data_IF_630211571438
#
_entry.id   IF_630211571438
#
_cell.length_a   1.000
_cell.length_b   1.000
_cell.length_c   1.000
_cell.angle_alpha   90.00
_cell.angle_beta   90.00
_cell.angle_gamma   90.00
#
_symmetry.space_group_name_H-M   'P 1'
#
loop_
_entity.id
_entity.type
_entity.pdbx_description
1 polymer ?
#
# COMPACT_ATOMS: atom_id res chain seq x y z
N UNK A 1 -8.89 -15.88 6.69
CA UNK A 1 -8.99 -14.89 6.14
C UNK A 1 -8.20 -13.99 5.36
N UNK A 2 -7.37 -13.07 5.94
CA UNK A 2 -6.35 -12.76 5.38
C UNK A 2 -5.65 -13.92 4.36
N UNK A 3 -4.34 -14.69 4.82
CA UNK A 3 -3.82 -15.76 3.98
C UNK A 3 -4.47 -16.12 3.11
N UNK A 4 -6.13 -16.12 2.82
CA UNK A 4 -6.22 -16.48 1.53
C UNK A 4 -6.98 -15.79 0.66
N UNK A 5 -6.92 -14.52 1.29
CA UNK A 5 -7.03 -12.92 0.19
C UNK A 5 -5.83 -12.77 -0.48
N UNK A 6 -4.92 -13.36 0.42
CA UNK A 6 -3.53 -12.96 -0.30
C UNK A 6 -3.20 -13.79 -1.70
N UNK A 7 -3.64 -15.53 -1.04
CA UNK A 7 -3.30 -16.09 -2.44
C UNK A 7 -4.05 -15.93 -3.35
N UNK A 8 -5.38 -15.48 -3.23
CA UNK A 8 -6.52 -15.34 -4.43
C UNK A 8 -6.06 -14.13 -5.53
N UNK A 9 -5.45 -13.05 -4.50
CA UNK A 9 -5.48 -11.76 -5.45
C UNK A 9 -4.20 -11.03 -4.55
N UNK A 10 -3.17 -11.49 -4.65
CA UNK A 10 -2.19 -10.83 -3.85
C UNK A 10 -0.87 -10.63 -5.05
N UNK A 11 -0.93 -11.58 -6.20
CA UNK A 11 -0.23 -11.31 -6.92
C UNK A 11 0.15 -9.79 -7.94
N UNK A 12 -1.37 -9.76 -8.31
CA UNK A 12 -1.07 -8.38 -8.95
C UNK A 12 -0.12 -6.98 -8.48
N UNK A 13 -0.89 -6.89 -6.67
CA UNK A 13 -0.02 -5.90 -6.18
C UNK A 13 1.59 -6.37 -6.04
N UNK A 14 1.77 -7.61 -5.44
CA UNK A 14 3.07 -8.21 -5.37
C UNK A 14 4.37 -7.79 -6.56
N UNK A 15 3.51 -7.97 -7.84
CA UNK A 15 4.17 -7.93 -9.26
C UNK A 15 4.41 -6.32 -9.41
N UNK A 16 3.48 -5.29 -8.97
CA UNK A 16 3.47 -3.90 -9.23
C UNK A 16 4.74 -3.20 -7.99
N UNK A 17 4.24 -3.74 -7.01
CA UNK A 17 5.38 -3.32 -5.77
C UNK A 17 6.65 -3.72 -6.38
N UNK A 18 7.12 -5.17 -6.90
CA UNK A 18 8.47 -5.92 -7.16
C UNK A 18 8.97 -5.72 -8.44
N UNK A 19 8.14 -4.66 -9.36
CA UNK A 19 8.51 -4.69 -10.82
C UNK A 19 8.24 -3.23 -11.44
N UNK A 20 7.34 -2.82 -11.09
CA UNK A 20 6.76 -1.84 -11.44
C UNK A 20 7.02 -0.08 -11.63
N UNK A 21 7.35 -0.13 -9.99
CA UNK A 21 7.98 1.10 -9.65
C UNK A 21 9.19 1.34 -9.76
N UNK A 22 9.84 0.43 -9.43
CA UNK A 22 12.04 0.74 -9.96
C UNK A 22 12.33 -0.74 -9.79
N UNK A 23 14.04 -0.88 -10.12
CA UNK A 23 14.30 -2.14 -10.19
C UNK A 23 14.77 -2.85 -8.95
N UNK A 24 14.02 -3.89 -8.44
CA UNK A 24 14.64 -4.66 -7.20
C UNK A 24 15.57 -5.84 -7.72
N UNK A 25 16.56 -5.65 -6.84
CA UNK A 25 17.12 -7.34 -7.09
C UNK A 25 17.06 -7.18 -5.20
N UNK A 26 18.03 -8.70 -5.05
CA UNK A 26 17.73 -9.08 -3.42
C UNK A 26 18.47 -8.04 -2.36
N UNK A 27 19.41 -7.28 -2.72
CA UNK A 27 19.89 -6.46 -1.85
C UNK A 27 19.13 -5.28 -1.83
N UNK A 28 18.56 -4.84 -2.77
CA UNK A 28 17.04 -3.49 -2.61
C UNK A 28 16.04 -4.02 -1.99
N UNK A 29 15.39 -5.20 -2.02
CA UNK A 29 14.50 -5.66 -1.79
C UNK A 29 14.62 -5.71 -0.22
N UNK A 30 15.67 -6.58 0.20
CA UNK A 30 16.17 -6.43 1.78
C UNK A 30 16.58 -5.07 2.08
N UNK A 31 16.59 -4.03 1.79
CA UNK A 31 16.85 -2.86 2.45
C UNK A 31 15.14 -2.40 2.76
N UNK A 32 14.63 -2.22 1.56
CA UNK A 32 12.86 -1.90 1.36
C UNK A 32 12.35 -2.41 2.38
N UNK A 33 12.40 -3.99 2.64
CA UNK A 33 11.76 -4.47 3.65
C UNK A 33 12.06 -4.33 5.14
N UNK A 34 13.57 -4.12 5.09
CA UNK A 34 14.03 -3.75 6.40
C UNK A 34 13.51 -2.61 6.80
N UNK A 35 13.48 -1.68 6.27
CA UNK A 35 12.80 -0.01 6.23
C UNK A 35 11.29 0.37 6.24
N UNK A 36 10.75 -0.92 5.70
CA UNK A 36 9.45 -0.86 6.13
C UNK A 36 8.80 -1.62 7.31
N UNK A 37 9.91 -3.12 8.05
CA UNK A 37 9.37 -3.37 8.62
C UNK A 37 10.07 -2.67 10.50
N UNK A 38 10.68 -1.79 9.96
CA UNK A 38 11.58 -1.03 11.21
C UNK A 38 10.55 0.02 11.45
N UNK A 39 9.99 0.62 10.58
CA UNK A 39 9.03 1.84 10.24
C UNK A 39 7.90 1.17 10.92
N UNK A 40 7.22 -0.04 10.73
CA UNK A 40 5.71 -0.87 11.23
C UNK A 40 5.80 -1.06 13.05
N UNK A 41 7.42 -2.04 13.05
CA UNK A 41 7.47 -2.25 14.32
C UNK A 41 7.31 -0.68 14.89
N UNK A 42 8.33 0.38 15.25
CA UNK A 42 7.88 1.45 15.53
C UNK A 42 6.78 2.12 15.88
N UNK A 43 6.16 2.31 14.82
CA UNK A 43 4.60 2.69 15.14
C UNK A 43 3.59 2.04 15.82
N UNK A 44 4.00 0.46 15.53
CA UNK A 44 2.94 -0.89 16.39
C UNK A 44 3.30 -0.26 17.66
N UNK A 45 4.54 -0.49 18.35
CA UNK A 45 5.02 -0.08 19.59
C UNK A 45 4.59 1.51 20.23
N UNK A 46 4.37 2.31 19.09
CA UNK A 46 3.51 3.35 19.78
C UNK A 46 2.15 3.68 19.87
N UNK A 47 1.15 2.64 19.31
CA UNK A 47 -0.23 1.90 19.30
C UNK A 47 -0.32 3.24 18.05
N UNK A 48 0.25 3.41 16.93
CA UNK A 48 0.24 5.05 15.64
C UNK A 48 -0.43 3.62 14.91
N UNK A 49 -1.80 3.81 14.01
CA UNK A 49 -2.76 2.65 13.60
C UNK A 49 -1.95 3.37 12.00
N UNK A 50 -1.26 3.27 11.00
CA UNK A 50 -0.25 3.43 10.12
C UNK A 50 -0.73 2.41 8.76
N UNK A 51 -0.71 2.70 7.67
CA UNK A 51 -1.06 1.97 6.25
C UNK A 51 0.62 1.13 6.14
N UNK A 52 0.43 0.11 6.12
CA UNK A 52 1.85 -0.96 6.20
C UNK A 52 2.25 -0.84 4.26
N UNK A 53 1.16 -0.51 3.60
CA UNK A 53 1.10 -0.19 2.30
C UNK A 53 1.89 1.27 1.86
N UNK A 54 1.57 1.97 2.58
CA UNK A 54 2.41 2.97 2.41
C UNK A 54 3.79 3.28 2.77
N UNK A 55 3.84 2.27 3.76
CA UNK A 55 5.45 2.33 4.35
C UNK A 55 5.96 1.41 2.86
N UNK A 56 5.79 0.01 2.40
CA UNK A 56 6.55 0.06 1.56
C UNK A 56 6.76 0.28 0.32
N UNK A 57 5.74 0.99 0.01
CA UNK A 57 5.47 2.03 -1.30
C UNK A 57 6.97 2.73 -0.95
N UNK A 58 6.35 3.82 0.26
CA UNK A 58 7.57 4.72 0.42
C UNK A 58 9.15 4.22 0.40
N UNK A 59 9.18 2.95 0.99
CA UNK A 59 10.52 2.43 1.82
C UNK A 59 11.36 2.04 -0.16
N UNK A 60 10.41 1.42 -0.80
CA UNK A 60 10.73 0.92 -2.12
C UNK A 60 10.69 2.54 -3.20
N UNK A 61 10.38 3.46 -2.75
CA UNK A 61 10.64 4.62 -3.40
C UNK A 61 12.27 5.36 -2.52
N UNK A 62 12.17 5.22 -1.81
CA UNK A 62 13.69 5.40 -0.92
C UNK A 62 14.85 4.80 -1.85
N UNK A 63 14.55 3.53 -1.92
CA UNK A 63 15.55 2.77 -2.48
C UNK A 63 16.03 3.11 -3.92
N UNK A 64 14.75 4.04 -4.80
CA UNK A 64 15.22 3.80 -6.06
C UNK A 64 15.84 5.66 -6.15
N UNK A 65 15.04 6.40 -4.98
CA UNK A 65 15.59 8.03 -4.83
C UNK A 65 17.27 7.87 -4.80
N UNK A 66 17.60 6.84 -3.63
CA UNK A 66 19.35 6.11 -3.36
C UNK A 66 19.87 6.04 -4.79
N UNK A 67 19.32 5.88 -5.42
CA UNK A 67 20.11 5.43 -7.44
C UNK A 67 19.77 6.71 -7.78
N UNK A 68 18.91 7.25 -7.73
CA UNK A 68 18.90 8.67 -8.84
C UNK A 68 17.45 8.44 -9.16
N UNK A 69 16.46 9.77 -9.24
CA UNK A 69 15.34 9.61 -9.44
C UNK A 69 14.99 9.36 -10.85
N UNK A 70 15.64 9.37 -11.43
CA UNK A 70 15.49 8.69 -13.18
C UNK A 70 15.14 7.32 -13.02
N UNK A 71 15.15 6.49 -12.12
CA UNK A 71 14.99 4.69 -11.61
C UNK A 71 14.29 4.94 -11.41
N UNK A 72 12.81 5.91 -11.22
CA UNK A 72 11.39 5.47 -10.63
C UNK A 72 10.62 5.60 -11.90
N UNK A 73 9.43 4.50 -11.95
CA UNK A 73 8.47 4.91 -12.73
C UNK A 73 7.04 5.63 -12.15
N UNK A 74 7.13 7.65 -12.45
CA UNK A 74 6.38 8.18 -12.11
C UNK A 74 5.23 8.13 -12.20
N UNK A 75 5.08 7.74 -13.15
CA UNK A 75 3.53 7.09 -13.90
C UNK A 75 2.90 6.55 -13.22
N UNK A 76 3.44 5.15 -13.01
CA UNK A 76 3.01 4.08 -12.06
C UNK A 76 2.51 4.52 -9.97
N UNK A 77 3.88 5.50 -9.81
CA UNK A 77 3.35 5.97 -8.54
C UNK A 77 2.20 7.25 -8.23
N UNK A 78 2.38 8.13 -9.69
CA UNK A 78 0.92 8.89 -9.85
C UNK A 78 -0.56 8.12 -9.77
N UNK A 79 -0.41 6.66 -10.21
CA UNK A 79 -1.53 5.77 -10.38
C UNK A 79 -1.52 5.26 -8.89
N UNK A 80 -0.66 5.21 -7.91
CA UNK A 80 -1.18 4.49 -6.98
C UNK A 80 -1.54 5.74 -5.95
N UNK A 81 -0.84 6.86 -6.20
CA UNK A 81 -1.37 8.01 -5.25
C UNK A 81 -3.04 8.17 -5.50
N UNK A 82 -3.23 8.39 -6.54
CA UNK A 82 -4.96 8.93 -7.07
C UNK A 82 -5.38 7.64 -6.55
N UNK A 83 -4.84 5.86 -6.60
CA UNK A 83 -6.02 4.97 -5.81
C UNK A 83 -6.05 5.37 -4.38
N UNK A 84 -5.08 5.65 -3.78
CA UNK A 84 -5.19 6.48 -2.13
C UNK A 84 -6.19 7.58 -2.32
N UNK A 85 -6.25 8.08 -2.67
CA UNK A 85 -7.11 9.50 -3.11
C UNK A 85 -8.67 9.09 -3.01
N UNK A 86 -8.65 7.79 -3.92
CA UNK A 86 -10.25 7.62 -4.73
C UNK A 86 -10.50 6.68 -4.00
N UNK A 87 -9.94 5.67 -2.90
CA UNK A 87 -10.46 5.09 -2.21
C UNK A 87 -10.90 5.38 -0.91
N UNK A 88 -10.78 6.59 -0.37
CA UNK A 88 -11.32 7.29 0.79
C UNK A 88 -12.59 8.05 0.25
N UNK A 89 -12.98 8.49 -0.70
CA UNK A 89 -14.76 9.03 -0.94
C UNK A 89 -15.18 7.48 -1.24
N UNK A 90 -14.61 6.56 -2.04
CA UNK A 90 -15.70 5.69 -2.17
C UNK A 90 -15.77 4.84 -1.12
N UNK A 91 -14.83 4.58 -0.09
CA UNK A 91 -15.46 3.86 1.09
C UNK A 91 -16.31 4.45 1.72
N UNK A 92 -16.20 5.57 2.17
CA UNK A 92 -17.17 6.64 2.74
C UNK A 92 -18.43 6.63 1.96
N UNK A 93 -18.81 6.71 0.98
CA UNK A 93 -20.24 6.60 0.23
C UNK A 93 -20.76 5.68 0.57
N UNK A 94 -19.82 4.11 0.15
CA UNK A 94 -20.50 2.82 0.47
C UNK A 94 -21.06 2.59 1.58
N UNK A 95 -20.15 3.11 2.35
CA UNK A 95 -20.24 2.62 4.39
C UNK A 95 -21.74 3.34 4.67
N UNK A 96 -21.82 4.59 4.32
CA UNK A 96 -23.05 5.63 4.68
C UNK A 96 -23.94 4.76 3.62
N UNK A 97 -24.28 4.38 2.40
CA UNK A 97 -25.12 4.12 1.46
C UNK A 97 -25.84 1.72 2.26
N UNK A 98 -24.86 1.34 2.68
CA UNK A 98 -24.45 0.00 3.33
C UNK A 98 -25.77 0.85 5.03
N UNK A 99 -25.12 1.85 5.94
CA UNK A 99 -25.90 1.92 6.61
C UNK A 99 -27.13 2.21 6.79
N UNK A 100 -27.38 3.08 5.83
CA UNK A 100 -28.71 3.90 5.36
C UNK A 100 -29.43 2.16 5.07
N UNK A 101 -29.33 1.04 4.14
CA UNK A 101 -30.40 0.48 3.49
C UNK A 101 -30.13 -0.34 4.91
N UNK A 102 -29.43 -1.05 5.72
CA UNK A 102 -29.38 -1.44 6.92
C UNK A 102 -30.84 -1.30 7.99
N UNK A 103 -30.78 0.19 7.82
CA UNK A 103 -31.21 0.93 8.83
C UNK A 103 -32.80 1.00 8.34
N UNK A 104 -33.23 1.23 7.30
CA UNK A 104 -34.37 0.80 6.70
C UNK A 104 -34.88 -0.58 5.96
N UNK A 105 -33.92 -1.51 6.19
CA UNK A 105 -34.51 -3.11 6.26
C UNK A 105 -34.89 -2.89 7.67
N UNK A 106 -34.29 -3.07 8.98
CA UNK A 106 -34.31 -3.10 10.38
C UNK A 106 -35.81 -2.38 10.82
N UNK A 107 -36.09 -1.10 10.92
CA UNK A 107 -36.80 -0.66 10.84
C UNK A 107 -37.99 -0.61 10.22
#
# INVERSE_FOLDING_TARGET
>A
AVGGGLMAFGANVIKTIGENITEINPIRGFCAEFGAATTILVCSRLGLPISTTHVIVGSVVGIGIARGAGTLDLRILKNICISWLVTLPFTLLLAMLLYKILIYLIL
#
